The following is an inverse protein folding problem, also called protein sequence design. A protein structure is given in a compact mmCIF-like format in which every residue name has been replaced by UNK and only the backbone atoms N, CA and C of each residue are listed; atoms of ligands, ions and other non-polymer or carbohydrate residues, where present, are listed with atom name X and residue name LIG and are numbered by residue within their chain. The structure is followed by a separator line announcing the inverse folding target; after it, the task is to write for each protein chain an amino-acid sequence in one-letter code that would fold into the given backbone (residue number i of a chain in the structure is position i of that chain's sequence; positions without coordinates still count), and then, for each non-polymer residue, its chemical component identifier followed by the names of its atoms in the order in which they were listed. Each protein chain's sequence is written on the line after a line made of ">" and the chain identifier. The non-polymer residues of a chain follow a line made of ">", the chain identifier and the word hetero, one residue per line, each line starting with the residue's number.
data_IF_533401226251
#
_entry.id   IF_533401226251
#
_cell.length_a   1.000
_cell.length_b   1.000
_cell.length_c   1.000
_cell.angle_alpha   90.00
_cell.angle_beta   90.00
_cell.angle_gamma   90.00
#
_symmetry.space_group_name_H-M   'P 1'
#
loop_
_entity.id
_entity.type
_entity.pdbx_description
1 polymer ?
#
# COMPACT_ATOMS: atom_id res chain seq x y z
N UNK A 1 24.79 -3.76 24.09
CA UNK A 1 23.51 -3.88 24.17
C UNK A 1 22.81 -2.92 23.17
N UNK A 2 22.46 -3.59 21.95
CA UNK A 2 22.37 -2.95 20.96
C UNK A 2 20.73 -1.86 20.86
N UNK A 3 20.93 -1.14 20.23
CA UNK A 3 19.36 0.42 20.27
C UNK A 3 18.73 -0.79 19.78
N UNK A 4 17.62 -0.64 20.68
CA UNK A 4 16.14 -0.77 19.97
C UNK A 4 16.02 0.92 19.07
N UNK A 5 15.90 0.37 17.64
CA UNK A 5 15.36 1.46 17.23
C UNK A 5 13.65 0.76 17.26
N UNK A 6 12.97 1.17 18.27
CA UNK A 6 11.27 1.81 18.58
C UNK A 6 11.14 2.86 17.50
N UNK A 7 11.09 2.43 16.12
CA UNK A 7 10.42 3.49 15.87
C UNK A 7 8.86 3.19 15.81
N UNK A 8 8.36 4.17 16.50
CA UNK A 8 6.87 4.04 16.89
C UNK A 8 5.85 3.78 15.81
N UNK A 9 5.31 2.35 16.27
CA UNK A 9 3.71 2.37 15.93
C UNK A 9 2.95 3.06 15.55
N UNK A 10 2.87 4.44 16.31
CA UNK A 10 2.32 5.66 16.68
C UNK A 10 2.16 6.39 15.13
N UNK A 11 3.28 6.07 14.49
CA UNK A 11 3.52 6.88 13.09
C UNK A 11 2.90 6.20 11.85
N UNK A 12 2.73 5.02 12.13
CA UNK A 12 1.69 4.92 10.47
C UNK A 12 -0.07 5.40 10.27
N UNK A 13 -0.29 6.36 11.09
CA UNK A 13 -1.08 6.86 10.79
C UNK A 13 -1.31 8.01 9.79
N UNK A 14 -0.03 8.17 9.03
CA UNK A 14 -0.38 9.56 8.03
C UNK A 14 -0.72 8.91 6.68
N UNK A 15 -2.04 9.86 6.69
CA UNK A 15 -3.16 9.18 5.92
C UNK A 15 -3.88 8.39 5.63
N UNK A 16 -4.53 8.34 7.02
CA UNK A 16 -5.91 7.71 7.07
C UNK A 16 -6.56 9.01 7.26
N UNK A 17 -8.53 9.04 7.16
CA UNK A 17 -9.32 10.10 6.69
C UNK A 17 -8.93 11.31 6.35
N UNK A 18 -8.28 12.02 5.54
CA UNK A 18 -8.28 12.91 3.98
C UNK A 18 -9.15 13.50 4.45
N UNK A 19 -9.59 14.74 4.02
CA UNK A 19 -10.67 15.46 3.58
C UNK A 19 -10.62 16.09 2.37
N UNK A 20 -11.54 15.74 1.45
CA UNK A 20 -11.53 15.56 0.26
C UNK A 20 -13.01 16.78 -0.74
N UNK A 21 -13.20 17.62 -1.06
CA UNK A 21 -14.35 18.02 -0.92
C UNK A 21 -14.50 19.58 -1.79
N UNK A 22 -15.38 20.03 -2.70
CA UNK A 22 -15.56 21.31 -3.30
C UNK A 22 -15.77 22.56 -1.78
N UNK A 23 -16.14 22.18 -1.18
CA UNK A 23 -17.19 23.11 -0.25
C UNK A 23 -16.86 22.67 0.93
N UNK A 24 -16.73 23.38 1.94
CA UNK A 24 -16.76 22.91 3.47
C UNK A 24 -18.10 22.62 3.75
N UNK A 25 -18.33 21.44 4.56
CA UNK A 25 -19.30 20.78 4.92
C UNK A 25 -20.28 21.90 6.23
N UNK A 26 -19.87 22.80 6.46
CA UNK A 26 -21.01 23.54 7.12
C UNK A 26 -21.63 24.43 5.98
N UNK A 27 -21.06 24.62 4.23
CA UNK A 27 -21.44 25.02 3.56
C UNK A 27 -22.46 24.82 3.20
N UNK A 28 -22.43 23.35 2.94
CA UNK A 28 -22.89 22.23 2.18
C UNK A 28 -24.30 22.23 3.30
N UNK A 29 -24.27 21.78 4.04
CA UNK A 29 -25.41 21.73 5.53
C UNK A 29 -26.57 23.27 5.33
N UNK A 30 -26.18 24.25 5.18
CA UNK A 30 -26.66 25.33 5.69
C UNK A 30 -27.39 25.60 3.83
N UNK A 31 -26.80 25.45 3.36
CA UNK A 31 -27.35 24.74 1.66
C UNK A 31 -28.68 24.16 1.12
N UNK A 32 -28.36 22.51 1.74
CA UNK A 32 -29.56 21.45 1.70
C UNK A 32 -30.13 21.64 3.30
N UNK A 33 -29.92 22.34 4.68
CA UNK A 33 -30.30 22.16 5.39
C UNK A 33 -30.78 20.79 6.50
N UNK A 34 -29.88 19.64 5.80
CA UNK A 34 -29.66 18.86 6.12
C UNK A 34 -28.38 18.29 6.81
N UNK A 35 -28.34 17.46 7.81
CA UNK A 35 -26.88 17.14 8.56
C UNK A 35 -26.52 16.26 7.17
N UNK A 36 -24.75 16.55 7.15
CA UNK A 36 -24.17 15.50 6.57
C UNK A 36 -24.22 14.13 7.58
N UNK A 37 -23.74 13.27 6.47
CA UNK A 37 -23.34 11.78 6.87
C UNK A 37 -22.20 11.90 7.65
N UNK A 38 -22.24 11.04 8.73
CA UNK A 38 -20.74 11.13 9.12
C UNK A 38 -19.66 10.03 7.67
N UNK A 39 -18.49 10.72 8.30
CA UNK A 39 -17.27 10.30 7.29
C UNK A 39 -18.04 10.75 5.97
N UNK A 40 -18.69 11.94 5.69
CA UNK A 40 -18.82 12.45 4.46
C UNK A 40 -17.66 13.29 3.83
N UNK A 41 -17.08 13.61 2.95
CA UNK A 41 -15.70 13.73 2.42
C UNK A 41 -14.56 13.28 3.15
N UNK A 42 -14.55 12.20 3.46
CA UNK A 42 -13.47 11.60 4.12
C UNK A 42 -13.51 10.12 3.04
N UNK A 43 -11.58 10.17 2.92
CA UNK A 43 -11.35 9.43 1.26
C UNK A 43 -11.79 7.76 1.55
N UNK A 44 -11.94 7.78 2.63
CA UNK A 44 -12.93 6.51 2.44
C UNK A 44 -14.47 5.90 2.27
N UNK A 45 -15.45 7.05 3.16
CA UNK A 45 -16.88 7.29 2.24
C UNK A 45 -16.72 7.47 0.80
N UNK A 46 -15.67 8.00 0.09
CA UNK A 46 -15.67 8.87 -1.24
C UNK A 46 -15.54 7.72 -1.95
N UNK A 47 -14.63 6.65 -1.48
CA UNK A 47 -14.15 5.38 -2.20
C UNK A 47 -15.40 4.54 -2.15
N UNK A 48 -16.04 4.06 -1.04
CA UNK A 48 -17.23 3.20 -1.09
C UNK A 48 -18.15 4.03 -2.00
N UNK A 49 -17.95 5.13 -2.02
CA UNK A 49 -19.09 5.70 -3.09
C UNK A 49 -18.98 5.95 -4.84
N UNK A 50 -17.40 5.58 -4.90
CA UNK A 50 -17.30 5.52 -6.48
C UNK A 50 -16.65 6.86 -7.01
N UNK A 51 -15.90 7.61 -5.48
CA UNK A 51 -15.67 8.91 -6.34
C UNK A 51 -14.05 8.79 -6.50
N UNK A 52 -13.29 7.90 -5.61
CA UNK A 52 -12.42 7.56 -5.35
C UNK A 52 -12.09 5.76 -5.64
N UNK A 53 -10.96 6.00 -6.44
CA UNK A 53 -10.33 4.25 -6.79
C UNK A 53 -9.80 3.82 -5.97
N UNK A 54 -8.84 4.75 -5.48
CA UNK A 54 -7.55 3.81 -4.11
C UNK A 54 -7.64 4.74 -3.37
N UNK A 55 -7.08 4.04 -2.00
CA UNK A 55 -6.76 5.12 -0.60
C UNK A 55 -5.61 3.77 -0.38
N UNK A 56 -4.30 5.18 -0.40
CA UNK A 56 -3.13 4.10 -0.10
C UNK A 56 -2.20 4.60 0.68
N UNK A 57 -1.60 4.00 1.78
CA UNK A 57 -0.62 4.44 2.67
C UNK A 57 0.37 5.01 1.73
N UNK A 58 0.94 5.95 2.92
CA UNK A 58 1.99 6.96 2.54
C UNK A 58 3.04 6.16 2.06
N UNK A 59 3.38 5.05 2.93
CA UNK A 59 5.21 4.06 2.58
C UNK A 59 4.53 3.26 1.05
N UNK A 60 3.72 3.09 0.91
CA UNK A 60 2.86 2.22 -0.95
C UNK A 60 2.73 3.27 -1.64
N UNK A 61 3.37 4.74 -1.37
CA UNK A 61 2.42 5.62 -2.55
C UNK A 61 3.39 5.54 -3.54
N UNK A 62 4.72 5.39 -3.59
CA UNK A 62 5.50 5.74 -4.31
C UNK A 62 5.36 4.41 -5.66
N UNK A 63 5.68 3.20 -4.97
CA UNK A 63 5.19 2.03 -5.69
C UNK A 63 4.10 2.02 -6.12
N UNK A 64 2.90 2.49 -5.89
CA UNK A 64 1.32 2.84 -6.57
C UNK A 64 1.20 3.50 -7.75
N UNK A 65 2.27 4.52 -7.75
CA UNK A 65 2.20 5.52 -8.90
C UNK A 65 3.36 5.33 -9.81
N UNK A 66 4.25 4.42 -9.82
CA UNK A 66 4.94 3.81 -10.46
C UNK A 66 4.33 2.43 -10.98
N UNK A 67 3.24 1.78 -10.55
CA UNK A 67 2.97 0.35 -11.52
C UNK A 67 1.97 1.51 -12.18
N UNK A 68 1.37 2.49 -12.09
CA UNK A 68 -0.02 2.94 -12.83
C UNK A 68 0.10 3.48 -13.68
N UNK A 69 1.71 3.81 -13.62
CA UNK A 69 2.49 4.83 -14.56
C UNK A 69 2.99 3.84 -15.78
N UNK A 70 3.50 2.81 -15.31
CA UNK A 70 3.98 1.52 -16.15
C UNK A 70 3.10 1.18 -16.94
N UNK A 71 1.73 0.68 -16.47
CA UNK A 71 0.63 0.58 -16.78
C UNK A 71 -0.19 1.55 -18.08
N UNK A 72 -0.41 2.74 -17.24
CA UNK A 72 -1.31 3.48 -18.10
C UNK A 72 -0.04 3.90 -19.68
N UNK A 73 1.28 4.15 -19.08
CA UNK A 73 2.25 4.41 -20.53
C UNK A 73 2.90 3.07 -21.14
N UNK A 74 2.07 1.91 -20.85
CA UNK A 74 2.72 0.62 -21.60
C UNK A 74 4.27 0.53 -21.92
N UNK A 75 4.80 0.69 -20.76
CA UNK A 75 5.73 0.38 -20.23
C UNK A 75 6.40 -0.38 -20.08
N UNK A 76 7.41 -1.52 -20.69
CA UNK A 76 7.23 -3.25 -19.74
C UNK A 76 7.63 -3.27 -18.23
N UNK A 77 6.47 -4.64 -18.31
CA UNK A 77 6.99 -4.46 -16.70
C UNK A 77 8.75 -5.31 -16.52
N UNK A 78 9.35 -4.55 -15.69
CA UNK A 78 10.84 -5.07 -15.18
C UNK A 78 10.37 -6.43 -14.29
N UNK A 79 10.24 -7.60 -14.87
CA UNK A 79 10.71 -8.47 -14.14
C UNK A 79 11.56 -8.14 -12.88
N UNK A 80 10.56 -8.49 -11.77
CA UNK A 80 11.95 -8.56 -10.08
C UNK A 80 12.27 -9.72 -10.97
N UNK A 81 13.94 -10.05 -10.24
CA UNK A 81 14.38 -10.80 -10.59
C UNK A 81 13.98 -12.00 -9.45
N UNK A 82 13.28 -13.07 -9.67
CA UNK A 82 12.88 -13.51 -8.92
C UNK A 82 14.08 -14.36 -7.91
N UNK A 83 13.64 -14.04 -6.66
CA UNK A 83 14.91 -14.38 -5.80
C UNK A 83 15.42 -15.82 -5.86
N UNK A 84 16.30 -16.23 -6.13
CA UNK A 84 16.59 -17.63 -6.52
C UNK A 84 15.66 -18.14 -5.28
N UNK A 85 14.98 -19.19 -5.40
CA UNK A 85 14.22 -20.12 -4.81
C UNK A 85 15.40 -20.92 -4.69
N UNK A 86 16.00 -21.13 -2.96
CA UNK A 86 16.95 -21.46 -2.44
C UNK A 86 16.74 -23.40 -2.65
N UNK A 87 16.59 -23.62 -3.62
CA UNK A 87 16.62 -25.24 -3.65
C UNK A 87 17.42 -26.17 -2.76
N UNK A 88 16.67 -26.43 -1.65
CA UNK A 88 17.34 -27.36 -0.76
C UNK A 88 18.48 -27.88 -1.23
N UNK A 89 19.64 -27.77 -0.43
CA UNK A 89 20.87 -28.39 -0.58
C UNK A 89 20.22 -29.85 -1.21
N UNK A 90 21.21 -30.24 -2.80
CA UNK A 90 20.63 -31.36 -3.07
C UNK A 90 21.73 -32.18 -2.32
N UNK A 91 21.38 -33.41 -1.22
CA UNK A 91 22.27 -34.19 -0.78
C UNK A 91 22.27 -34.93 -1.96
N UNK A 92 24.03 -34.93 -1.96
CA UNK A 92 24.94 -35.61 -2.59
C UNK A 92 24.50 -36.85 -2.22
N UNK A 93 24.80 -37.99 -2.79
CA UNK A 93 24.64 -39.21 -2.19
C UNK A 93 26.07 -39.74 -1.81
N UNK A 94 26.45 -39.87 -0.39
CA UNK A 94 27.60 -40.01 0.13
C UNK A 94 28.24 -41.29 -0.67
N UNK A 95 29.47 -40.87 -1.23
CA UNK A 95 30.52 -41.65 -2.13
C UNK A 95 30.83 -42.65 -0.93
N UNK A 96 30.43 -43.92 -1.66
CA UNK A 96 31.09 -45.42 -1.00
C UNK A 96 32.47 -45.16 -1.12
N UNK A 97 32.93 -45.03 -0.47
CA UNK A 97 34.48 -45.49 0.07
C UNK A 97 34.84 -47.16 -0.38
N UNK A 98 35.77 -47.40 -1.77
CA UNK A 98 35.65 -48.42 -1.46
C UNK A 98 36.32 -49.11 -0.45
N UNK A 99 36.14 -50.32 0.03
CA UNK A 99 36.37 -51.22 1.04
C UNK A 99 37.48 -52.34 0.59
N UNK A 100 38.51 -52.39 0.07
CA UNK A 100 39.65 -53.51 -0.10
C UNK A 100 40.62 -53.07 -0.73
#
# INVERSE_FOLDING_TARGET
>A
QPRHHHVDHAMLHQILGALIGFAGPRVIEQTIREKLPDGFQRAEYLMEHGMVDMVVSRLEMRQTIARLLKMLLKLPEEEKPLEPEILPPVALPAEARPQA
#
